data_IF_755317546820
#
_entry.id   IF_755317546820
#
_cell.length_a   1.000
_cell.length_b   1.000
_cell.length_c   1.000
_cell.angle_alpha   90.00
_cell.angle_beta   90.00
_cell.angle_gamma   90.00
#
_symmetry.space_group_name_H-M   'P 1'
#
loop_
_entity.id
_entity.type
_entity.pdbx_description
1 polymer ?
#
# COMPACT_ATOMS: atom_id res chain seq x y z
N UNK A 1 -0.53 11.41 -21.35
CA UNK A 1 -0.90 11.94 -22.35
C UNK A 1 -1.02 14.12 -22.03
N UNK A 2 -1.68 14.12 -20.40
CA UNK A 2 -2.18 15.39 -19.85
C UNK A 2 -1.12 15.88 -19.67
N UNK A 3 -0.12 15.56 -19.15
CA UNK A 3 1.51 15.93 -18.81
C UNK A 3 2.53 16.32 -20.00
N UNK A 4 2.39 15.51 -20.66
CA UNK A 4 3.23 15.87 -22.10
C UNK A 4 2.40 17.26 -22.57
N UNK A 5 1.38 17.19 -22.76
CA UNK A 5 0.25 18.59 -23.47
C UNK A 5 0.69 19.62 -22.72
N UNK A 6 1.02 19.46 -21.00
CA UNK A 6 0.73 20.79 -20.31
C UNK A 6 2.08 21.17 -20.24
N UNK A 7 3.24 20.23 -20.81
CA UNK A 7 5.00 20.17 -20.93
C UNK A 7 5.28 20.11 -19.61
N UNK A 8 4.22 19.53 -18.57
CA UNK A 8 4.48 19.21 -17.39
C UNK A 8 5.54 18.22 -16.84
N UNK A 9 6.31 18.89 -15.66
CA UNK A 9 7.08 17.38 -15.40
C UNK A 9 6.84 16.06 -15.27
N UNK A 10 7.30 14.82 -15.95
CA UNK A 10 7.14 13.62 -15.77
C UNK A 10 7.36 13.05 -13.97
N UNK A 11 8.45 14.11 -13.63
CA UNK A 11 8.62 13.24 -12.41
C UNK A 11 7.54 13.80 -11.05
N UNK A 12 7.12 14.77 -11.48
CA UNK A 12 5.81 15.43 -10.88
C UNK A 12 4.88 14.12 -10.87
N UNK A 13 4.37 13.83 -11.69
CA UNK A 13 3.21 13.12 -12.31
C UNK A 13 3.65 11.72 -11.49
N UNK A 14 4.91 10.61 -11.72
CA UNK A 14 5.33 9.48 -11.02
C UNK A 14 5.21 9.91 -9.32
N UNK A 15 5.85 11.27 -8.91
CA UNK A 15 5.83 11.31 -7.44
C UNK A 15 4.60 11.35 -6.69
N UNK A 16 3.72 12.43 -7.73
CA UNK A 16 2.65 12.12 -7.10
C UNK A 16 1.90 11.13 -7.12
N UNK A 17 1.73 10.51 -8.11
CA UNK A 17 1.19 8.99 -8.00
C UNK A 17 1.73 8.01 -6.81
N UNK A 18 3.00 8.29 -6.55
CA UNK A 18 3.71 7.38 -5.41
C UNK A 18 3.41 7.75 -4.36
N UNK A 19 3.08 8.99 -3.78
CA UNK A 19 2.63 9.44 -2.28
C UNK A 19 1.22 9.01 -1.92
N UNK A 20 0.24 9.34 -3.26
CA UNK A 20 -1.40 9.02 -3.02
C UNK A 20 -1.27 7.57 -3.33
N UNK A 21 -0.56 6.48 -3.68
CA UNK A 21 -0.79 5.00 -3.53
C UNK A 21 0.04 4.81 -2.66
N UNK A 22 1.09 5.15 -1.94
CA UNK A 22 2.05 5.04 -1.31
C UNK A 22 0.78 5.04 0.56
N UNK A 23 0.14 5.99 0.35
CA UNK A 23 -0.48 6.57 1.97
C UNK A 23 -1.94 5.63 1.56
N UNK A 24 -2.75 5.57 0.76
CA UNK A 24 -3.92 4.71 0.18
C UNK A 24 -3.11 3.48 0.55
N UNK A 25 -1.73 2.77 0.86
CA UNK A 25 -1.36 1.11 0.84
C UNK A 25 -1.64 0.78 2.14
N UNK A 26 -2.04 1.53 2.92
CA UNK A 26 -2.48 1.10 4.32
C UNK A 26 -3.72 0.66 4.52
N UNK A 27 -4.97 0.45 3.56
CA UNK A 27 -5.88 0.29 3.96
C UNK A 27 -6.12 -1.28 4.37
N UNK A 28 -6.94 -1.80 4.49
CA UNK A 28 -7.14 -3.19 5.92
C UNK A 28 -6.68 -4.27 4.32
N UNK A 29 -7.13 -4.09 3.11
CA UNK A 29 -6.70 -5.29 2.03
C UNK A 29 -5.49 -4.62 1.51
N UNK A 30 -4.87 -4.02 2.07
CA UNK A 30 -3.94 -3.28 1.28
C UNK A 30 -2.46 -4.44 1.70
N UNK A 31 -1.73 -3.85 0.85
CA UNK A 31 -0.15 -5.41 1.12
C UNK A 31 0.08 -5.36 2.33
N UNK A 32 0.47 -4.23 2.79
CA UNK A 32 1.60 -3.97 4.35
C UNK A 32 0.32 -4.46 5.25
N UNK A 33 -1.16 -3.93 5.63
CA UNK A 33 -1.76 -4.09 6.44
C UNK A 33 -2.26 -5.53 6.66
N UNK A 34 -2.07 -6.50 5.48
CA UNK A 34 -2.60 -7.89 5.36
C UNK A 34 -1.49 -8.28 5.71
N UNK A 35 0.11 -8.19 5.37
CA UNK A 35 0.96 -8.87 6.21
C UNK A 35 1.01 -8.60 7.49
N UNK A 36 0.93 -7.80 8.28
CA UNK A 36 0.97 -7.44 9.49
C UNK A 36 -0.18 -8.30 10.27
N UNK A 37 -1.43 -8.06 9.71
CA UNK A 37 -2.31 -8.91 10.59
C UNK A 37 -2.21 -10.34 10.37
N UNK A 38 -1.54 -10.85 9.21
CA UNK A 38 -1.35 -12.38 9.00
C UNK A 38 -0.23 -12.84 10.12
N UNK A 39 0.77 -11.94 10.18
CA UNK A 39 1.78 -12.04 11.30
C UNK A 39 1.54 -12.01 12.99
N UNK A 40 1.06 -11.21 12.86
CA UNK A 40 0.33 -10.84 14.13
C UNK A 40 -0.63 -11.57 14.61
N UNK A 41 -1.34 -12.60 13.63
CA UNK A 41 -2.42 -13.07 13.98
C UNK A 41 -3.88 -12.04 14.48
N UNK A 42 -4.06 -10.66 14.23
CA UNK A 42 -4.95 -10.12 14.17
C UNK A 42 -5.69 -9.33 13.17
N UNK A 43 -6.60 -9.28 13.97
CA UNK A 43 -7.92 -8.57 12.31
C UNK A 43 -7.97 -6.89 12.13
N UNK A 44 -8.09 -6.16 11.46
CA UNK A 44 -8.41 -5.08 11.19
C UNK A 44 -8.77 -4.27 12.25
N UNK A 45 -9.65 -4.28 12.71
CA UNK A 45 -10.16 -3.49 13.91
C UNK A 45 -8.97 -3.21 14.63
N UNK A 46 -7.78 -3.97 15.36
CA UNK A 46 -7.27 -4.07 16.15
C UNK A 46 -5.81 -3.41 15.64
N UNK A 47 -5.76 -3.24 14.16
CA UNK A 47 -4.23 -3.18 13.55
C UNK A 47 -4.86 -1.94 12.79
N UNK A 48 -5.77 -1.67 11.91
CA UNK A 48 -6.24 -0.67 11.01
C UNK A 48 -6.80 0.29 11.45
N UNK A 49 -8.01 0.15 12.27
CA UNK A 49 -8.59 1.32 12.45
C UNK A 49 -8.31 2.16 13.48
N UNK A 50 -6.75 2.10 14.65
CA UNK A 50 -6.03 3.13 15.38
C UNK A 50 -4.99 3.99 14.42
N UNK A 51 -4.97 3.17 13.42
CA UNK A 51 -4.12 4.07 12.07
C UNK A 51 -5.09 5.00 11.01
N UNK A 52 -6.18 5.05 10.88
CA UNK A 52 -6.81 5.59 10.14
C UNK A 52 -6.80 7.44 10.39
N UNK A 53 -6.61 7.94 11.55
CA UNK A 53 -5.92 9.18 11.91
C UNK A 53 -5.08 9.45 11.06
N UNK A 54 -4.22 8.96 11.05
CA UNK A 54 -2.52 8.76 10.68
C UNK A 54 -2.70 8.78 9.34
N UNK A 55 -3.18 8.01 8.31
CA UNK A 55 -4.01 7.73 7.34
C UNK A 55 -4.52 8.92 6.45
N UNK A 56 -5.48 9.34 7.18
CA UNK A 56 -6.25 11.32 6.78
C UNK A 56 -4.96 11.49 6.63
N UNK A 57 -4.34 11.88 7.62
CA UNK A 57 -3.38 13.23 7.85
C UNK A 57 -1.83 13.29 6.81
N UNK A 58 -1.77 12.16 6.96
CA UNK A 58 -0.79 11.16 5.51
C UNK A 58 -1.29 11.90 4.55
N UNK A 59 -2.82 11.82 3.56
CA UNK A 59 -3.88 12.51 2.45
C UNK A 59 -3.58 13.86 2.59
N UNK A 60 -3.80 14.65 3.53
CA UNK A 60 -3.26 15.98 3.41
C UNK A 60 -2.03 16.47 3.77
N UNK A 61 -1.44 15.45 3.33
CA UNK A 61 -0.02 15.92 3.55
C UNK A 61 0.36 15.29 2.06
N UNK A 62 -0.26 14.42 1.25
CA UNK A 62 -0.01 14.36 -0.20
C UNK A 62 -0.72 15.59 -1.07
N UNK A 63 -2.07 15.95 -0.57
CA UNK A 63 -2.68 16.79 -1.07
C UNK A 63 -1.74 18.30 -1.36
N UNK A 64 -0.84 18.56 -0.03
CA UNK A 64 -0.47 19.91 0.57
C UNK A 64 0.93 19.64 -0.88
N UNK A 65 1.86 18.94 -0.45
CA UNK A 65 2.36 18.29 -1.87
C UNK A 65 2.81 18.49 -3.26
N UNK A 66 1.18 17.67 -3.47
CA UNK A 66 0.64 17.76 -5.04
C UNK A 66 0.56 19.31 -5.43
N UNK A 67 -0.29 19.88 -4.35
CA UNK A 67 -0.44 21.46 -4.64
C UNK A 67 0.73 22.04 -4.92
N UNK A 68 1.63 21.92 -4.13
CA UNK A 68 3.40 22.67 -3.92
C UNK A 68 3.63 22.06 -5.38
N UNK A 69 3.89 20.93 -5.68
CA UNK A 69 4.34 20.35 -7.00
C UNK A 69 3.41 21.39 -8.24
N UNK A 70 2.33 21.39 -8.08
CA UNK A 70 1.77 21.97 -9.22
C UNK A 70 1.70 23.31 -9.24
N UNK A 71 1.90 24.28 -8.15
CA UNK A 71 2.69 25.58 -8.10
C UNK A 71 3.84 26.42 -8.56
N UNK A 72 4.53 25.17 -8.43
CA UNK A 72 5.95 24.96 -8.78
C UNK A 72 6.12 25.06 -10.34
N UNK A 73 5.60 24.14 -11.16
CA UNK A 73 4.92 23.67 -12.98
C UNK A 73 4.45 24.81 -13.51
N UNK A 74 3.10 25.30 -12.71
CA UNK A 74 2.91 26.46 -12.83
C UNK A 74 3.85 27.82 -12.96
N UNK A 75 4.68 27.93 -12.24
CA UNK A 75 5.87 28.95 -12.22
C UNK A 75 6.62 28.68 -13.63
N UNK A 76 7.18 27.09 -13.75
CA UNK A 76 8.19 26.84 -14.52
C UNK A 76 7.38 26.86 -16.18
N UNK A 77 5.92 26.47 -16.39
CA UNK A 77 5.30 26.19 -17.49
C UNK A 77 4.18 27.35 -18.08
N UNK A 78 4.11 28.30 -17.33
CA UNK A 78 3.03 29.32 -17.34
C UNK A 78 1.49 28.46 -17.57
N UNK A 79 1.06 29.66 -17.66
CA UNK A 79 -0.64 29.43 -18.38
C UNK A 79 -0.56 29.05 -19.59
N UNK A 80 -1.22 27.89 -20.32
CA UNK A 80 -1.19 27.66 -21.38
C UNK A 80 -2.85 27.80 -21.73
N UNK A 81 -3.13 28.22 -22.87
CA UNK A 81 -4.92 27.76 -22.88
C UNK A 81 -4.48 26.55 -24.13
N UNK A 82 -5.33 25.94 -23.22
CA UNK A 82 -5.85 24.76 -23.85
C UNK A 82 -6.87 24.58 -24.29
N UNK A 83 -7.19 24.08 -25.65
CA UNK A 83 -8.60 23.65 -26.53
C UNK A 83 -8.59 22.14 -26.11
N UNK A 84 -9.28 21.90 -25.15
CA UNK A 84 -9.75 20.24 -24.57
C UNK A 84 -10.52 19.74 -25.74
N UNK A 85 -9.98 19.81 -26.66
CA UNK A 85 -10.51 18.41 -27.82
C UNK A 85 -9.59 17.44 -27.76
N UNK A 86 -9.76 16.39 -26.75
CA UNK A 86 -9.43 14.84 -26.83
C UNK A 86 -10.32 13.93 -26.62
N UNK A 87 -11.27 13.19 -27.32
CA UNK A 87 -11.69 11.81 -27.02
C UNK A 87 -10.27 11.02 -26.76
N UNK A 88 -10.16 10.15 -25.57
CA UNK A 88 -9.43 9.31 -25.01
C UNK A 88 -9.82 8.03 -26.32
N UNK A 89 -9.05 7.95 -27.43
CA UNK A 89 -9.58 6.77 -28.02
C UNK A 89 -9.05 5.31 -26.88
N UNK A 90 -9.77 4.86 -26.52
CA UNK A 90 -10.03 3.08 -25.87
C UNK A 90 -9.75 2.13 -26.89
N UNK A 91 -9.39 1.39 -26.24
CA UNK A 91 -8.78 0.04 -27.13
C UNK A 91 -10.23 -0.65 -27.28
N UNK A 92 -11.02 -1.49 -28.44
CA UNK A 92 -11.88 -2.02 -28.65
C UNK A 92 -12.58 -2.85 -27.60
N UNK A 93 -11.15 -3.45 -26.98
CA UNK A 93 -11.41 -4.24 -25.56
C UNK A 93 -11.74 -3.71 -24.38
N UNK A 94 -11.26 -2.39 -24.05
CA UNK A 94 -11.48 -1.69 -22.91
C UNK A 94 -12.84 -0.89 -23.31
N UNK A 95 -13.16 -0.23 -24.31
CA UNK A 95 -14.91 0.30 -24.59
C UNK A 95 -16.34 -0.78 -24.42
N UNK A 96 -15.41 -2.35 -24.62
CA UNK A 96 -16.00 -3.41 -24.50
C UNK A 96 -16.43 -3.72 -23.32
N UNK A 97 -15.52 -3.27 -22.13
CA UNK A 97 -15.63 -3.49 -20.46
C UNK A 97 -16.40 -2.50 -19.65
N UNK A 98 -16.78 -1.19 -20.68
CA UNK A 98 -17.18 -0.46 -19.65
C UNK A 98 -18.62 -0.42 -19.61
N UNK A 99 -19.32 -0.08 -18.53
CA UNK A 99 -20.37 -0.26 -17.96
C UNK A 99 -20.95 1.06 -17.84
N UNK A 100 -21.10 2.74 -18.43
CA UNK A 100 -21.31 3.45 -18.10
C UNK A 100 -22.91 3.06 -17.16
N UNK A 101 -23.88 2.69 -18.16
CA UNK A 101 -25.29 2.77 -17.00
C UNK A 101 -25.12 2.01 -15.55
N UNK A 102 -24.18 1.15 -15.23
CA UNK A 102 -23.98 0.80 -14.03
C UNK A 102 -23.09 1.64 -13.15
N UNK A 103 -22.55 2.41 -13.44
CA UNK A 103 -21.44 3.56 -12.76
C UNK A 103 -22.06 3.69 -11.54
N UNK A 104 -23.48 3.77 -11.29
CA UNK A 104 -23.94 4.68 -9.59
C UNK A 104 -24.11 3.42 -9.37
N UNK A 105 -24.76 2.48 -9.58
CA UNK A 105 -24.64 0.93 -9.05
C UNK A 105 -22.78 0.54 -8.29
N UNK A 106 -22.65 0.44 -9.37
CA UNK A 106 -20.95 0.09 -9.21
C UNK A 106 -20.14 0.38 -7.63
N UNK A 107 -20.72 2.02 -7.94
CA UNK A 107 -19.88 3.01 -6.90
C UNK A 107 -20.84 3.15 -5.48
N UNK A 108 -21.89 2.37 -5.17
CA UNK A 108 -22.81 2.23 -4.38
C UNK A 108 -22.48 0.50 -3.66
N UNK A 109 -22.35 -0.16 -4.54
CA UNK A 109 -21.09 -1.37 -4.17
C UNK A 109 -20.17 -1.47 -3.47
N UNK A 110 -19.57 -0.76 -4.01
CA UNK A 110 -18.05 0.04 -3.38
C UNK A 110 -18.39 0.73 -2.31
N UNK A 111 -19.14 1.57 -2.46
CA UNK A 111 -19.25 2.69 -0.72
C UNK A 111 -20.06 1.75 0.24
N UNK A 112 -20.88 0.74 -0.30
CA UNK A 112 -20.96 -0.42 0.83
C UNK A 112 -20.37 -1.23 1.67
N UNK A 113 -19.56 -1.83 0.37
CA UNK A 113 -18.54 -2.45 0.67
C UNK A 113 -17.44 -2.08 1.95
N UNK A 114 -16.78 -0.76 1.65
CA UNK A 114 -15.87 0.00 2.36
C UNK A 114 -16.13 0.26 3.91
N UNK A 115 -18.02 0.55 3.84
CA UNK A 115 -18.23 0.89 5.07
C UNK A 115 -18.72 -0.39 6.11
N UNK A 116 -18.82 -1.61 5.66
CA UNK A 116 -18.56 -2.92 5.69
C UNK A 116 -17.15 -3.53 6.18
N UNK A 117 -16.67 -3.18 5.70
CA UNK A 117 -14.86 -3.54 5.54
C UNK A 117 -14.60 -2.40 6.89
N UNK A 118 -15.10 -1.17 7.05
CA UNK A 118 -14.29 -0.50 7.88
C UNK A 118 -15.34 -0.83 9.76
N UNK A 119 -16.57 -0.89 9.28
CA UNK A 119 -17.22 -1.63 10.78
C UNK A 119 -17.04 -3.09 10.94
N UNK A 120 -16.25 -3.76 10.60
CA UNK A 120 -15.93 -5.11 10.28
C UNK A 120 -16.98 -6.02 10.34
N UNK A 121 -17.80 -5.97 9.39
CA UNK A 121 -19.53 -6.29 10.03
C UNK A 121 -19.19 -8.19 9.93
N UNK A 122 -18.42 -8.50 9.09
CA UNK A 122 -18.07 -9.87 8.83
C UNK A 122 -16.25 -10.00 7.95
N UNK A 123 -15.85 -11.06 8.30
CA UNK A 123 -14.50 -11.38 8.00
C UNK A 123 -14.26 -10.93 6.66
N UNK A 124 -12.80 -10.25 5.92
CA UNK A 124 -12.47 -9.40 5.02
C UNK A 124 -12.60 -10.31 3.80
N UNK A 125 -12.29 -11.74 3.58
CA UNK A 125 -12.74 -12.68 2.44
C UNK A 125 -14.09 -12.69 2.32
N UNK A 126 -14.74 -12.93 3.22
CA UNK A 126 -16.33 -13.17 3.21
C UNK A 126 -17.52 -11.89 2.09
N UNK A 127 -16.74 -10.34 2.91
CA UNK A 127 -17.11 -9.46 2.51
C UNK A 127 -16.65 -9.42 0.79
N UNK A 128 -15.63 -9.55 0.48
CA UNK A 128 -15.08 -9.34 -0.85
C UNK A 128 -16.01 -10.47 -1.82
N UNK A 129 -15.86 -11.38 -0.91
CA UNK A 129 -16.77 -12.54 -2.17
C UNK A 129 -18.02 -12.34 -2.17
N UNK A 130 -18.51 -12.09 -1.50
CA UNK A 130 -20.29 -11.59 -1.52
C UNK A 130 -20.12 -10.54 -2.20
N UNK A 131 -19.16 -9.42 -2.51
CA UNK A 131 -19.29 -8.18 -3.21
C UNK A 131 -19.10 -8.58 -4.52
N UNK A 132 -17.60 -8.99 -4.82
CA UNK A 132 -17.45 -9.63 -6.48
C UNK A 132 -18.69 -10.69 -7.02
N UNK A 133 -19.13 -11.11 -6.25
CA UNK A 133 -20.21 -12.15 -6.69
C UNK A 133 -21.16 -10.97 -7.04
N UNK A 134 -21.86 -10.68 -6.51
CA UNK A 134 -22.68 -9.31 -6.99
C UNK A 134 -22.41 -8.49 -7.82
N UNK A 135 -20.37 -8.07 -7.70
CA UNK A 135 -20.40 -6.80 -9.10
C UNK A 135 -20.42 -8.30 -10.36
N UNK A 136 -20.12 -9.26 -10.41
CA UNK A 136 -19.58 -10.02 -11.23
C UNK A 136 -21.31 -10.39 -12.31
N UNK A 137 -22.41 -10.77 -11.65
CA UNK A 137 -23.22 -11.23 -11.63
C UNK A 137 -24.10 -9.90 -12.62
N UNK A 138 -23.99 -9.09 -12.16
CA UNK A 138 -24.41 -7.24 -12.59
C UNK A 138 -24.18 -6.93 -13.44
N UNK A 139 -22.66 -6.76 -13.54
CA UNK A 139 -21.64 -6.34 -14.75
C UNK A 139 -21.87 -7.48 -16.16
N UNK A 140 -21.97 -8.62 -15.41
CA UNK A 140 -21.73 -9.79 -16.52
C UNK A 140 -22.65 -11.14 -16.42
N UNK A 141 -23.73 -10.61 -17.15
CA UNK A 141 -24.97 -10.87 -16.87
C UNK A 141 -24.66 -12.58 -17.72
N UNK A 142 -24.26 -12.83 -18.72
CA UNK A 142 -23.47 -14.07 -19.54
C UNK A 142 -22.33 -15.17 -18.98
N UNK A 143 -22.63 -16.37 -18.27
CA UNK A 143 -21.71 -16.89 -17.39
C UNK A 143 -20.35 -17.41 -18.29
N UNK A 144 -20.43 -17.38 -19.71
CA UNK A 144 -19.14 -17.29 -20.76
C UNK A 144 -18.19 -15.97 -20.39
N UNK A 145 -19.00 -15.00 -20.39
CA UNK A 145 -18.20 -13.23 -19.98
C UNK A 145 -17.53 -13.54 -18.22
N UNK A 146 -18.68 -13.97 -17.44
CA UNK A 146 -18.11 -14.16 -15.86
C UNK A 146 -16.59 -15.32 -15.89
N UNK A 147 -17.00 -16.37 -16.63
CA UNK A 147 -15.57 -16.91 -16.64
C UNK A 147 -14.38 -16.50 -17.57
N UNK A 148 -14.68 -15.67 -18.74
CA UNK A 148 -13.58 -14.52 -19.19
C UNK A 148 -12.98 -13.79 -18.09
N UNK A 149 -13.85 -13.49 -17.19
CA UNK A 149 -13.46 -12.43 -16.65
C UNK A 149 -12.12 -13.21 -14.93
N UNK A 150 -13.05 -14.10 -14.87
CA UNK A 150 -12.55 -15.13 -13.30
C UNK A 150 -11.10 -15.51 -14.53
N UNK A 151 -11.40 -15.97 -15.45
CA UNK A 151 -9.83 -16.71 -16.01
C UNK A 151 -8.62 -15.56 -16.30
N UNK A 152 -9.30 -14.66 -17.04
CA UNK A 152 -8.37 -13.03 -17.30
C UNK A 152 -7.07 -12.75 -15.89
N UNK A 153 -7.82 -13.09 -14.86
CA UNK A 153 -7.22 -12.82 -13.28
C UNK A 153 -6.66 -14.29 -12.68
N UNK A 154 -7.12 -15.00 -12.86
CA UNK A 154 -6.47 -16.48 -12.40
C UNK A 154 -4.94 -16.63 -12.31
N UNK A 155 -3.96 -15.68 -12.88
CA UNK A 155 -2.95 -15.62 -12.62
C UNK A 155 -2.50 -14.96 -11.66
N UNK A 156 -3.08 -13.90 -11.30
CA UNK A 156 -2.25 -13.00 -10.57
C UNK A 156 -3.03 -13.55 -8.89
N UNK A 157 -4.10 -13.88 -8.70
CA UNK A 157 -4.75 -14.68 -7.69
C UNK A 157 -3.58 -15.83 -7.42
N UNK A 158 -3.22 -16.68 -8.46
CA UNK A 158 -2.68 -18.06 -8.05
C UNK A 158 -0.79 -17.14 -7.66
N UNK A 159 -0.29 -16.32 -8.18
CA UNK A 159 0.54 -15.75 -7.84
C UNK A 159 0.65 -15.45 -6.59
N UNK A 160 -0.30 -14.54 -6.21
CA UNK A 160 -0.53 -13.58 -4.82
C UNK A 160 -0.55 -15.19 -4.05
N UNK A 161 -1.60 -15.85 -3.84
CA UNK A 161 -1.89 -17.32 -3.05
C UNK A 161 -0.62 -18.14 -2.86
N UNK A 162 0.18 -18.28 -4.34
CA UNK A 162 1.15 -18.59 -3.87
C UNK A 162 2.73 -18.20 -3.10
N UNK A 163 2.86 -16.97 -3.29
CA UNK A 163 3.29 -16.01 -2.05
C UNK A 163 2.96 -16.29 -0.94
N UNK A 164 1.60 -16.16 -0.53
CA UNK A 164 0.90 -16.65 0.64
C UNK A 164 1.01 -17.80 1.44
N UNK A 165 1.57 -18.80 0.67
CA UNK A 165 1.65 -19.82 1.39
C UNK A 165 3.24 -20.28 1.61
N UNK A 166 4.39 -20.04 0.56
CA UNK A 166 5.91 -19.82 0.82
C UNK A 166 5.77 -18.95 2.09
N UNK A 167 5.40 -17.51 2.22
CA UNK A 167 5.87 -16.56 3.47
C UNK A 167 5.23 -17.66 4.57
N UNK A 168 4.18 -18.03 4.97
CA UNK A 168 3.44 -19.03 6.06
C UNK A 168 4.52 -20.30 6.45
N UNK A 169 5.11 -20.90 5.17
CA UNK A 169 5.75 -22.11 5.35
C UNK A 169 7.86 -21.29 6.33
N UNK A 170 8.02 -20.68 5.65
CA UNK A 170 9.30 -19.50 6.08
C UNK A 170 8.89 -19.25 7.76
N UNK A 171 7.86 -18.33 7.71
CA UNK A 171 7.43 -18.40 9.40
C UNK A 171 6.92 -19.38 9.94
N UNK A 172 6.40 -20.43 9.43
CA UNK A 172 6.15 -21.53 10.07
C UNK A 172 7.43 -22.42 10.60
N UNK A 173 8.53 -22.76 9.87
CA UNK A 173 9.60 -23.06 10.40
C UNK A 173 10.33 -22.02 11.04
N UNK A 174 10.63 -20.79 11.04
CA UNK A 174 11.92 -19.68 11.92
C UNK A 174 10.47 -19.79 13.52
N UNK A 175 9.54 -20.19 13.12
CA UNK A 175 9.04 -20.13 14.46
C UNK A 175 8.48 -21.31 15.08
N UNK A 176 9.44 -22.84 14.37
CA UNK A 176 9.27 -24.11 14.80
C UNK A 176 10.22 -24.56 15.23
N UNK A 177 11.29 -24.25 14.89
CA UNK A 177 12.76 -23.84 14.89
C UNK A 177 13.07 -23.78 16.00
N UNK A 178 12.09 -22.39 16.87
CA UNK A 178 12.40 -21.58 17.91
C UNK A 178 13.54 -20.15 17.60
N UNK A 179 13.75 -20.64 16.04
CA UNK A 179 15.00 -18.79 15.60
C UNK A 179 14.37 -17.62 15.98
N UNK A 180 13.14 -17.21 15.72
CA UNK A 180 12.44 -16.08 16.06
C UNK A 180 13.01 -15.95 18.06
N UNK A 181 12.79 -16.73 18.28
CA UNK A 181 12.64 -16.49 19.94
C UNK A 181 14.48 -16.53 20.30
N UNK A 182 15.14 -17.43 19.64
CA UNK A 182 16.90 -16.95 19.70
C UNK A 182 17.29 -15.55 18.93
N UNK A 183 16.75 -15.05 17.88
CA UNK A 183 17.09 -13.83 17.18
C UNK A 183 16.48 -12.38 18.29
N UNK A 184 15.55 -12.86 18.86
CA UNK A 184 14.74 -12.01 19.67
C UNK A 184 15.98 -11.68 21.11
N UNK A 185 16.18 -13.06 21.36
CA UNK A 185 16.92 -12.80 22.71
C UNK A 185 18.52 -12.00 22.11
N UNK A 186 19.03 -12.19 21.33
CA UNK A 186 19.76 -11.52 20.90
C UNK A 186 19.69 -9.86 20.61
N UNK A 187 18.47 -10.12 19.56
CA UNK A 187 18.03 -8.62 19.71
C UNK A 187 18.03 -7.75 21.01
N UNK A 188 17.58 -8.10 21.83
CA UNK A 188 16.96 -7.89 23.29
C UNK A 188 18.63 -7.64 24.41
N UNK A 189 19.48 -8.45 24.12
CA UNK A 189 20.46 -7.93 24.54
C UNK A 189 21.85 -6.87 23.98
N UNK A 190 21.46 -6.68 22.64
CA UNK A 190 22.12 -5.54 22.19
C UNK A 190 21.28 -3.92 22.13
N UNK A 191 20.17 -4.34 22.38
CA UNK A 191 19.40 -2.94 22.62
C UNK A 191 19.43 -2.52 24.07
N UNK A 192 19.93 -1.20 24.16
CA UNK A 192 19.63 -0.45 25.39
C UNK A 192 18.42 -0.43 26.09
N UNK A 193 17.94 -0.64 27.42
CA UNK A 193 16.40 -0.62 28.09
C UNK A 193 16.00 0.85 27.86
N UNK A 194 16.72 1.70 27.33
CA UNK A 194 16.63 3.17 27.71
C UNK A 194 16.05 3.63 25.73
N UNK A 195 15.99 2.56 25.16
CA UNK A 195 15.03 2.66 23.85
C UNK A 195 13.98 1.94 23.75
N UNK A 196 13.76 0.79 24.54
CA UNK A 196 12.71 0.40 24.71
C UNK A 196 11.23 1.00 24.59
N UNK A 197 10.96 2.13 25.58
CA UNK A 197 9.64 2.83 25.11
C UNK A 197 9.67 3.46 23.82
N UNK A 198 11.05 3.30 22.56
CA UNK A 198 11.09 4.34 21.77
C UNK A 198 10.85 3.09 20.41
N UNK A 199 10.31 1.73 20.79
CA UNK A 199 10.64 0.94 19.52
C UNK A 199 9.72 1.03 18.52
N UNK A 200 8.51 1.10 18.93
CA UNK A 200 7.18 1.54 17.97
C UNK A 200 7.82 2.77 17.33
N UNK A 201 8.53 4.24 17.95
CA UNK A 201 8.50 4.82 17.16
C UNK A 201 9.92 5.12 15.89
N UNK A 202 10.90 4.03 16.89
CA UNK A 202 12.14 3.85 15.87
C UNK A 202 11.52 2.90 14.33
N UNK A 203 10.46 1.82 14.82
CA UNK A 203 10.38 0.99 13.49
C UNK A 203 9.93 1.84 12.69
N UNK A 204 8.40 3.09 13.01
CA UNK A 204 8.12 3.91 12.46
C UNK A 204 8.67 4.68 11.71
N UNK A 205 9.67 5.13 12.04
CA UNK A 205 10.89 6.23 11.51
C UNK A 205 11.97 5.30 10.48
N UNK A 206 12.51 3.97 10.87
CA UNK A 206 12.77 3.21 9.95
C UNK A 206 12.08 2.22 8.93
N UNK A 207 11.02 2.03 8.92
CA UNK A 207 9.76 1.42 7.94
C UNK A 207 10.30 1.57 6.73
N UNK A 208 10.29 3.36 6.10
CA UNK A 208 10.45 3.72 4.95
C UNK A 208 11.79 3.44 4.23
N UNK A 209 12.76 4.09 5.12
CA UNK A 209 14.11 3.65 4.78
C UNK A 209 14.27 1.87 4.24
N UNK A 210 13.77 1.33 5.36
CA UNK A 210 14.08 -0.03 5.33
C UNK A 210 13.60 -1.37 3.68
N UNK A 211 12.62 -0.07 3.54
CA UNK A 211 11.93 -0.81 2.17
C UNK A 211 12.83 -0.47 0.59
N UNK A 212 13.52 -0.10 1.32
CA UNK A 212 14.78 -0.12 -0.14
C UNK A 212 15.90 -1.31 0.02
N UNK A 213 15.40 -1.43 0.97
CA UNK A 213 16.98 -2.86 1.81
C UNK A 213 15.96 -4.29 1.50
N UNK A 214 15.13 -4.00 2.41
CA UNK A 214 14.20 -5.29 2.50
C UNK A 214 12.55 -5.27 1.28
N UNK A 215 12.55 -6.86 0.61
CA UNK A 215 11.21 -6.62 -0.06
C UNK A 215 10.20 -6.63 1.27
N UNK A 216 8.92 -6.89 0.56
CA UNK A 216 7.83 -6.63 2.44
C UNK A 216 7.49 -7.91 2.76
N UNK A 217 7.58 -9.01 1.64
CA UNK A 217 8.07 -10.62 2.40
C UNK A 217 8.77 -10.50 3.30
N UNK A 218 10.19 -10.24 2.70
CA UNK A 218 11.20 -10.11 3.93
C UNK A 218 11.29 -9.81 5.10
N UNK A 219 10.78 -8.06 5.32
CA UNK A 219 10.58 -7.55 6.12
C UNK A 219 8.94 -8.18 6.86
N UNK A 220 8.03 -8.37 6.61
CA UNK A 220 6.62 -8.46 7.10
C UNK A 220 6.71 -10.14 7.77
N UNK A 221 7.23 -10.86 7.06
CA UNK A 221 7.97 -12.32 7.66
C UNK A 221 8.73 -12.83 8.15
N UNK A 222 9.72 -12.17 7.62
CA UNK A 222 10.80 -12.21 8.76
C UNK A 222 10.95 -11.17 9.43
N UNK A 223 11.53 -9.98 9.54
CA UNK A 223 11.74 -8.83 10.32
C UNK A 223 10.33 -8.56 11.43
N UNK A 224 9.36 -8.48 11.07
CA UNK A 224 8.15 -7.96 11.83
C UNK A 224 8.65 -8.88 13.03
N UNK A 225 8.36 -10.62 12.89
CA UNK A 225 8.18 -11.35 13.64
C UNK A 225 8.93 -11.48 15.30
N UNK A 226 10.47 -11.18 14.63
CA UNK A 226 11.50 -10.54 15.76
C UNK A 226 11.52 -9.47 16.46
N UNK A 227 11.00 -8.38 15.76
CA UNK A 227 10.65 -7.13 16.42
C UNK A 227 9.68 -7.11 17.20
N UNK A 228 8.63 -7.54 16.94
CA UNK A 228 7.40 -7.58 18.01
C UNK A 228 7.69 -8.60 18.85
N UNK A 229 8.35 -10.06 18.99
CA UNK A 229 8.67 -10.97 19.58
C UNK A 229 9.61 -9.49 20.52
N UNK A 230 10.60 -9.15 20.51
CA UNK A 230 11.55 -8.65 20.93
C UNK A 230 10.69 -7.08 22.07
N UNK A 231 9.80 -6.40 21.25
CA UNK A 231 9.31 -5.49 21.97
C UNK A 231 8.76 -5.95 23.48
N UNK A 232 7.76 -7.33 22.71
CA UNK A 232 7.16 -8.07 24.13
C UNK A 232 8.13 -8.49 25.24
N UNK A 233 9.32 -8.60 24.87
CA UNK A 233 10.04 -8.94 25.77
C UNK A 233 10.54 -7.72 27.05
N UNK A 234 10.18 -6.24 26.07
CA UNK A 234 10.62 -5.35 26.75
C UNK A 234 9.04 -4.38 27.40
N UNK A 235 7.77 -4.95 27.03
CA UNK A 235 6.73 -4.88 27.69
C UNK A 235 6.08 -4.29 26.87
N UNK A 236 6.28 -3.52 25.47
CA UNK A 236 5.42 -3.24 24.56
C UNK A 236 4.56 -4.11 23.43
N UNK A 237 3.56 -3.38 23.64
CA UNK A 237 2.53 -4.46 22.57
C UNK A 237 2.81 -4.61 21.45
N UNK A 238 2.72 -5.91 20.87
CA UNK A 238 3.44 -6.27 19.16
C UNK A 238 2.55 -5.75 18.36
N UNK A 239 1.25 -5.24 18.29
CA UNK A 239 0.44 -4.73 17.98
C UNK A 239 0.51 -3.36 17.23
N UNK A 240 1.36 -2.36 18.28
CA UNK A 240 2.28 -0.99 18.51
C UNK A 240 2.85 -1.36 17.04
N UNK A 241 3.78 -2.38 17.15
CA UNK A 241 5.03 -2.62 15.98
C UNK A 241 3.98 -2.49 14.98
N UNK A 242 3.57 -3.52 14.88
CA UNK A 242 2.57 -4.08 13.25
C UNK A 242 2.62 -2.24 13.05
N UNK A 243 1.61 -1.58 14.00
CA UNK A 243 1.04 -0.34 13.36
C UNK A 243 2.07 0.47 12.71
N UNK A 244 3.69 0.69 13.67
CA UNK A 244 4.73 1.20 13.23
C UNK A 244 5.17 0.90 11.82
N UNK A 245 5.31 -0.52 11.87
CA UNK A 245 5.50 -0.84 10.54
C UNK A 245 4.57 -0.83 9.23
N UNK A 246 3.40 -0.49 9.34
CA UNK A 246 2.51 -0.28 8.14
C UNK A 246 2.70 1.19 7.72
N UNK A 247 3.00 2.21 9.01
CA UNK A 247 3.23 3.39 8.16
C UNK A 247 4.46 3.62 7.37
N UNK A 248 5.35 3.29 6.80
CA UNK A 248 6.26 3.45 5.99
C UNK A 248 7.01 2.00 5.16
N UNK A 249 7.07 0.78 5.53
CA UNK A 249 7.25 -0.51 4.59
C UNK A 249 5.88 -0.52 3.97
N UNK A 250 6.42 -0.90 2.46
CA UNK A 250 5.35 -1.33 1.62
C UNK A 250 4.52 -0.65 1.44
N UNK A 251 4.75 1.17 2.33
CA UNK A 251 3.40 1.97 2.30
C UNK A 251 4.06 3.65 1.01
N UNK A 252 4.37 3.91 2.12
CA UNK A 252 5.34 5.20 1.15
C UNK A 252 6.40 5.16 0.95
N UNK A 253 7.44 3.82 1.21
CA UNK A 253 8.29 3.43 0.20
C UNK A 253 7.76 2.25 -0.67
N UNK A 254 6.37 2.28 -0.77
CA UNK A 254 6.26 1.11 -1.80
C UNK A 254 6.49 1.44 -3.56
N UNK A 255 6.23 2.58 -4.02
CA UNK A 255 6.28 2.56 -5.15
C UNK A 255 7.40 3.41 -5.42
N UNK A 256 8.10 3.29 -4.64
CA UNK A 256 9.89 3.93 -4.12
C UNK A 256 10.92 3.00 -4.84
N UNK A 257 10.67 1.70 -3.64
CA UNK A 257 11.05 0.60 -3.59
C UNK A 257 11.99 -0.16 -4.93
N UNK A 258 13.02 -0.01 -4.84
CA UNK A 258 14.20 -1.34 -6.10
C UNK A 258 13.33 -2.53 -6.06
N UNK A 259 12.70 -2.88 -5.21
CA UNK A 259 12.30 -4.36 -5.00
C UNK A 259 11.06 -4.54 -5.12
N UNK A 260 10.29 -3.94 -5.42
CA UNK A 260 8.68 -3.79 -5.64
C UNK A 260 8.82 -3.67 -6.93
N UNK A 261 7.49 -4.40 -7.98
CA UNK A 261 7.38 -4.28 -9.18
C UNK A 261 6.88 -3.26 -9.48
N UNK A 262 5.65 -2.42 -8.80
CA UNK A 262 5.11 -1.36 -9.00
C UNK A 262 5.93 -0.23 -9.09
N UNK A 263 6.92 0.03 -8.49
CA UNK A 263 7.99 1.30 -9.22
C UNK A 263 8.76 1.05 -10.46
N UNK A 264 9.13 -0.39 -11.03
CA UNK A 264 9.17 -0.48 -12.33
C UNK A 264 8.02 -0.14 -13.25
N UNK A 265 6.42 -0.19 -13.09
CA UNK A 265 5.65 -0.44 -13.88
C UNK A 265 5.51 1.46 -13.49
N UNK A 266 5.49 1.86 -12.26
CA UNK A 266 4.92 3.50 -12.18
C UNK A 266 5.97 4.32 -13.10
N UNK A 267 7.17 4.14 -12.93
CA UNK A 267 8.48 4.98 -13.63
C UNK A 267 8.25 4.47 -15.18
N UNK A 268 8.16 3.15 -15.67
CA UNK A 268 8.09 2.67 -17.03
C UNK A 268 6.85 3.71 -17.73
N UNK A 269 5.68 3.36 -16.72
CA UNK A 269 4.54 3.80 -17.49
C UNK A 269 4.56 5.65 -17.73
N UNK A 270 5.74 6.66 -16.69
CA UNK A 270 5.51 7.64 -16.57
C UNK A 270 6.40 8.26 -17.57
N UNK A 271 7.31 7.05 -18.38
CA UNK A 271 8.61 7.44 -18.83
C UNK A 271 9.79 8.02 -18.26
N UNK A 272 10.16 7.81 -17.11
CA UNK A 272 11.23 8.83 -15.98
C UNK A 272 12.01 7.27 -16.00
N UNK A 273 13.21 8.42 -15.37
CA UNK A 273 14.30 7.24 -15.31
C UNK A 273 14.19 6.82 -13.76
N UNK A 274 14.37 5.83 -13.14
CA UNK A 274 14.12 5.34 -11.91
C UNK A 274 15.04 5.90 -11.10
N UNK A 275 16.45 6.23 -10.74
CA UNK A 275 17.39 7.04 -10.22
C UNK A 275 16.80 8.26 -9.84
N UNK A 276 16.36 8.72 -11.25
CA UNK A 276 15.95 10.18 -10.68
C UNK A 276 14.33 10.16 -10.21
N UNK A 277 13.46 9.56 -10.48
CA UNK A 277 12.32 9.61 -9.93
C UNK A 277 12.74 9.03 -8.44
N UNK A 278 13.48 8.02 -7.62
CA UNK A 278 13.93 7.99 -5.91
C UNK A 278 14.29 9.66 -6.14
N UNK A 279 15.40 10.27 -6.26
CA UNK A 279 15.90 11.22 -5.60
C UNK A 279 14.74 12.46 -5.61
N UNK A 280 14.19 12.41 -6.41
CA UNK A 280 12.99 13.37 -6.55
C UNK A 280 11.87 13.57 -5.38
N UNK A 281 11.51 12.11 -5.33
CA UNK A 281 10.49 11.91 -4.32
C UNK A 281 10.71 11.03 -3.07
N UNK A 282 11.86 10.43 -2.45
CA UNK A 282 12.74 10.12 -1.55
C UNK A 282 12.16 10.81 -0.29
N UNK A 283 12.51 11.95 -0.07
CA UNK A 283 12.23 13.09 0.93
C UNK A 283 11.10 13.16 1.15
N UNK A 284 9.62 13.52 0.18
CA UNK A 284 8.50 13.86 -0.09
C UNK A 284 7.80 12.73 0.86
N UNK A 285 8.05 11.24 0.24
CA UNK A 285 7.86 9.77 0.92
C UNK A 285 7.98 9.78 2.75
N UNK A 286 9.56 9.85 2.72
CA UNK A 286 10.09 10.13 4.18
C UNK A 286 9.28 10.59 5.32
N UNK A 287 8.62 12.41 4.73
CA UNK A 287 7.98 13.18 4.82
C UNK A 287 6.39 12.65 5.22
N UNK A 288 5.75 11.88 4.49
CA UNK A 288 4.48 11.47 4.35
C UNK A 288 4.73 10.13 6.23
N UNK A 289 5.79 9.48 6.03
CA UNK A 289 5.86 8.29 6.99
C UNK A 289 6.11 9.60 7.96
N UNK A 290 6.49 10.44 8.17
CA UNK A 290 7.07 11.23 9.44
C UNK A 290 6.16 11.54 9.68
N UNK A 291 4.45 12.28 9.10
CA UNK A 291 3.75 13.15 9.72
C UNK A 291 2.90 11.98 9.99
N UNK A 292 2.72 10.64 9.77
CA UNK A 292 2.06 9.46 10.06
C UNK A 292 2.03 9.75 11.21
N UNK A 293 3.72 9.34 11.13
CA UNK A 293 3.97 8.41 12.44
C UNK A 293 3.70 9.80 13.87
N UNK A 294 3.55 10.94 13.54
CA UNK A 294 3.14 11.79 15.11
C UNK A 294 2.04 11.83 15.51
N UNK A 295 1.05 11.57 14.75
CA UNK A 295 -0.29 11.21 14.52
C UNK A 295 -0.93 9.75 14.76
N UNK A 296 -0.26 9.27 14.60
CA UNK A 296 0.18 7.10 15.14
C UNK A 296 0.28 6.80 16.36
#
# INVERSE_FOLDING_TARGET
>A
PIYQRLNMSRLVLSGTICLAAGVMNIIPWGGPTARAMAVLNVDSLTLFNPVIPAMLVGLVWVFAVAFYFGKKERARVGILDLSFEHEVKLSEEEARLRRPKLLWFNFLLTAVLVVALIENMMPLPILFMIAYGIALIVNFPSPKEQMERITAQAGNVVFVSSMIFAAGIFTGILTGTKMIGAMSQTLVSLIPTALSPYLSLIVAVTSMPLSLVFTPDAYYFGMLPIISQTASAFGVDPVKIGRAAILGQMTTGFPLSPLTASTFILVGMSGVEFGEHQKHIFWWAFGSTIVMTIVA
#
